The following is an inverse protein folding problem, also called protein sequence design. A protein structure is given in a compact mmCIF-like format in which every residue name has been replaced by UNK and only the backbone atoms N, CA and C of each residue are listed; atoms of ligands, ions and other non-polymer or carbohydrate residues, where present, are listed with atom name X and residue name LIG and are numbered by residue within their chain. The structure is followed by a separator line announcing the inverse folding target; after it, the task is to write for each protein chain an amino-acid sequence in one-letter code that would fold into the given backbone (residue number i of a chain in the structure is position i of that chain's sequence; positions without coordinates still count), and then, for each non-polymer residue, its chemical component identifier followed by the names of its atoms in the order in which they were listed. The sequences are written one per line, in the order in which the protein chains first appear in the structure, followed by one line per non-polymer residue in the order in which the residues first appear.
data_IF_612633072350
#
_entry.id   IF_612633072350
#
_cell.length_a   1.000
_cell.length_b   1.000
_cell.length_c   1.000
_cell.angle_alpha   90.00
_cell.angle_beta   90.00
_cell.angle_gamma   90.00
#
_symmetry.space_group_name_H-M   'P 1'
#
loop_
_entity.id
_entity.type
_entity.pdbx_description
1 polymer ?
#
# COMPACT_ATOMS: atom_id res chain seq x y z
N UNK A 1 -14.18 -12.72 10.95
CA UNK A 1 -13.32 -13.50 10.08
C UNK A 1 -12.25 -14.21 10.57
N UNK A 2 -12.55 -15.15 11.16
CA UNK A 2 -11.63 -15.93 11.83
C UNK A 2 -10.21 -16.33 11.33
N UNK A 3 -9.24 -15.68 12.62
CA UNK A 3 -7.58 -16.38 12.37
C UNK A 3 -7.13 -16.93 11.37
N UNK A 4 -7.35 -18.17 11.38
CA UNK A 4 -7.78 -19.44 10.37
C UNK A 4 -7.32 -18.48 8.86
N UNK A 5 -8.63 -17.92 8.09
CA UNK A 5 -8.20 -17.35 7.06
C UNK A 5 -6.88 -16.44 7.10
N UNK A 6 -6.65 -16.18 7.61
CA UNK A 6 -5.08 -15.35 8.16
C UNK A 6 -4.06 -15.75 8.13
N UNK A 7 -4.52 -17.12 8.50
CA UNK A 7 -3.13 -17.99 8.86
C UNK A 7 -3.23 -18.91 7.25
N UNK A 8 -4.32 -18.64 6.76
CA UNK A 8 -4.17 -19.68 5.23
C UNK A 8 -3.67 -18.84 4.59
N UNK A 9 -4.05 -17.89 4.10
CA UNK A 9 -3.54 -17.08 3.80
C UNK A 9 -1.45 -16.90 3.38
N UNK A 10 -2.00 -16.80 4.99
CA UNK A 10 0.53 -16.70 5.26
C UNK A 10 0.94 -18.01 4.82
N UNK A 11 0.23 -19.50 4.77
CA UNK A 11 0.91 -20.68 4.77
C UNK A 11 0.83 -20.77 2.86
N UNK A 12 -0.27 -20.44 2.75
CA UNK A 12 0.08 -20.27 0.65
C UNK A 12 1.06 -19.32 0.12
N UNK A 13 0.99 -17.76 0.72
CA UNK A 13 1.81 -17.04 0.52
C UNK A 13 3.53 -17.70 0.71
N UNK A 14 3.43 -18.97 1.98
CA UNK A 14 4.84 -19.37 2.10
C UNK A 14 5.02 -20.55 1.18
N UNK A 15 4.02 -20.75 1.01
CA UNK A 15 4.33 -22.00 -0.06
C UNK A 15 4.69 -21.72 -1.58
N UNK A 16 3.88 -20.24 -1.75
CA UNK A 16 4.12 -19.83 -3.15
C UNK A 16 5.89 -19.17 -3.31
N UNK A 17 6.26 -18.37 -1.99
CA UNK A 17 7.80 -18.33 -2.18
C UNK A 17 8.79 -19.48 -2.03
N UNK A 18 8.66 -20.11 -1.92
CA UNK A 18 9.73 -21.36 -2.36
C UNK A 18 10.07 -21.68 -3.85
N UNK A 19 9.16 -20.92 -4.49
CA UNK A 19 10.27 -21.11 -5.91
C UNK A 19 11.08 -19.97 -6.58
N UNK A 20 11.40 -18.84 -5.45
CA UNK A 20 11.99 -17.71 -6.43
C UNK A 20 13.69 -17.62 -5.68
N UNK A 21 14.63 -16.78 -5.86
CA UNK A 21 16.44 -16.82 -5.95
C UNK A 21 16.60 -16.22 -4.16
N UNK A 22 17.94 -16.85 -3.78
CA UNK A 22 18.62 -16.81 -2.62
C UNK A 22 18.74 -15.30 -2.12
N UNK A 23 18.62 -14.47 -3.01
CA UNK A 23 18.75 -12.92 -2.85
C UNK A 23 17.66 -12.20 -2.62
N UNK A 24 16.55 -12.28 -3.49
CA UNK A 24 15.11 -11.93 -3.45
C UNK A 24 13.87 -12.11 -2.29
N UNK A 25 14.60 -13.49 -2.09
CA UNK A 25 14.02 -14.05 -0.14
C UNK A 25 14.43 -13.04 1.13
N UNK A 26 15.42 -12.26 0.92
CA UNK A 26 15.95 -11.50 1.74
C UNK A 26 15.08 -9.98 1.82
N UNK A 27 14.61 -9.69 0.46
CA UNK A 27 13.80 -8.68 0.78
C UNK A 27 12.58 -8.54 0.68
N UNK A 28 11.95 -9.86 0.46
CA UNK A 28 10.62 -10.25 0.54
C UNK A 28 10.32 -10.81 2.14
N UNK A 29 11.35 -11.09 2.91
CA UNK A 29 11.40 -11.39 4.22
C UNK A 29 11.01 -10.19 5.11
N UNK A 30 12.31 -9.26 4.53
CA UNK A 30 12.04 -7.45 5.05
C UNK A 30 10.48 -7.02 5.16
N UNK A 31 10.56 -6.90 3.73
CA UNK A 31 9.30 -6.66 3.60
C UNK A 31 8.18 -7.09 4.37
N UNK A 32 8.27 -8.21 4.34
CA UNK A 32 6.72 -9.02 5.06
C UNK A 32 7.22 -8.99 6.75
N UNK A 33 8.15 -8.39 7.60
CA UNK A 33 8.52 -8.29 8.53
C UNK A 33 7.93 -6.86 8.98
N UNK A 34 8.50 -6.12 7.95
CA UNK A 34 8.19 -4.63 8.12
C UNK A 34 6.54 -4.37 8.25
N UNK A 35 5.61 -5.05 7.17
CA UNK A 35 4.18 -5.60 7.16
C UNK A 35 3.60 -5.71 8.37
N UNK A 36 3.79 -6.79 9.43
CA UNK A 36 3.74 -8.11 10.58
C UNK A 36 4.29 -6.43 11.70
N UNK A 37 5.21 -5.78 11.45
CA UNK A 37 5.53 -4.89 12.40
C UNK A 37 4.64 -3.36 12.41
N UNK A 38 4.03 -3.11 10.95
CA UNK A 38 3.28 -2.11 10.97
C UNK A 38 1.78 -2.56 11.21
N UNK A 39 1.73 -3.51 11.05
CA UNK A 39 -0.19 -4.48 11.39
C UNK A 39 0.19 -4.04 12.93
N UNK A 40 0.95 -5.11 13.71
CA UNK A 40 1.53 -4.63 15.16
C UNK A 40 1.30 -3.26 15.82
N UNK A 41 1.73 -2.56 15.33
CA UNK A 41 1.83 -0.98 15.55
C UNK A 41 0.44 -0.20 15.13
N UNK A 42 -0.14 -1.04 14.38
CA UNK A 42 -1.70 -0.09 14.16
C UNK A 42 -2.82 -0.71 15.05
N UNK A 43 -2.47 -1.79 15.37
CA UNK A 43 -3.31 -2.88 16.61
C UNK A 43 -3.44 -2.24 17.86
N UNK A 44 -2.04 -1.91 18.48
CA UNK A 44 -1.97 -1.30 19.55
C UNK A 44 -2.45 0.40 19.43
N UNK A 45 -1.92 1.47 18.47
CA UNK A 45 -2.97 1.96 18.93
C UNK A 45 -4.35 2.54 18.26
N UNK A 46 -4.68 1.42 17.71
CA UNK A 46 -6.27 1.49 17.62
C UNK A 46 -7.17 0.66 18.93
N UNK A 47 -6.19 -0.18 19.91
CA UNK A 47 -6.02 -0.17 20.99
C UNK A 47 -6.26 1.04 21.99
N UNK A 48 -5.33 1.70 22.06
CA UNK A 48 -5.50 3.37 22.51
C UNK A 48 -6.54 4.06 22.32
N UNK A 49 -6.48 4.19 21.20
CA UNK A 49 -8.10 5.11 20.86
C UNK A 49 -9.00 4.73 20.90
N UNK A 50 -9.24 3.32 21.10
CA UNK A 50 -10.50 2.85 21.47
C UNK A 50 -10.56 3.14 22.77
N UNK A 51 -9.06 2.25 24.08
CA UNK A 51 -9.82 3.08 25.50
C UNK A 51 -9.94 3.97 25.49
N UNK A 52 -9.09 5.40 24.70
CA UNK A 52 -9.50 6.87 25.31
C UNK A 52 -10.71 7.34 24.67
N UNK A 53 -11.07 6.94 23.69
CA UNK A 53 -12.70 7.70 22.75
C UNK A 53 -14.03 6.07 22.91
N UNK A 54 -14.05 5.51 23.96
CA UNK A 54 -15.05 4.35 24.28
C UNK A 54 -15.84 5.44 25.33
N UNK A 55 -16.99 4.86 24.81
CA UNK A 55 -17.98 5.29 26.31
C UNK A 55 -17.97 4.89 27.41
N UNK A 56 -17.95 5.21 28.82
CA UNK A 56 -17.33 4.85 29.91
C UNK A 56 -18.83 3.66 30.58
N UNK A 57 -19.96 4.50 30.00
CA UNK A 57 -21.44 3.93 30.49
C UNK A 57 -22.14 3.19 29.17
N UNK A 58 -22.78 2.27 29.59
CA UNK A 58 -23.81 1.52 28.54
C UNK A 58 -24.90 2.99 27.98
N UNK A 59 -24.50 3.06 27.16
CA UNK A 59 -25.78 3.75 26.05
C UNK A 59 -26.73 3.52 25.36
N UNK A 60 -27.61 4.21 24.59
CA UNK A 60 -28.80 3.91 23.59
C UNK A 60 -28.62 4.71 22.94
N UNK A 61 -29.12 4.52 21.25
CA UNK A 61 -29.34 5.65 20.13
C UNK A 61 -30.84 5.89 20.24
N UNK A 62 -31.74 5.21 21.15
CA UNK A 62 -33.06 5.68 20.86
C UNK A 62 -33.55 6.49 22.03
N UNK A 63 -32.71 6.47 23.29
CA UNK A 63 -33.43 7.15 24.56
C UNK A 63 -31.85 7.92 24.77
N UNK A 64 -32.39 9.33 24.90
CA UNK A 64 -31.11 10.57 25.32
C UNK A 64 -30.93 9.99 26.99
N UNK A 65 -29.22 9.59 26.87
CA UNK A 65 -28.92 9.69 28.34
C UNK A 65 -28.19 10.88 28.56
N UNK A 66 -28.31 12.23 29.15
CA UNK A 66 -27.53 12.71 29.68
C UNK A 66 -26.43 12.34 30.48
N UNK A 67 -25.14 12.20 30.97
CA UNK A 67 -24.44 12.37 31.68
C UNK A 67 -22.99 12.78 31.89
N UNK A 68 -22.63 12.89 31.97
CA UNK A 68 -20.85 13.74 32.00
C UNK A 68 -19.78 12.55 31.52
N UNK A 69 -20.13 11.89 30.56
CA UNK A 69 -18.52 10.96 29.86
C UNK A 69 -18.84 11.68 28.59
N UNK A 70 -17.90 12.40 28.21
CA UNK A 70 -17.39 13.12 27.04
C UNK A 70 -17.34 12.01 25.24
N UNK A 71 -17.31 11.14 25.69
CA UNK A 71 -17.37 9.87 24.71
C UNK A 71 -18.60 9.31 24.42
N UNK A 72 -19.98 9.62 25.36
CA UNK A 72 -21.37 9.38 24.85
C UNK A 72 -21.60 9.83 23.68
N UNK A 73 -22.22 9.13 22.85
CA UNK A 73 -22.58 9.64 21.18
C UNK A 73 -23.34 10.74 21.43
N UNK A 74 -24.68 10.72 22.31
CA UNK A 74 -25.38 11.78 22.64
C UNK A 74 -24.54 13.21 23.21
N UNK A 75 -23.38 13.44 23.44
CA UNK A 75 -22.67 14.57 23.68
C UNK A 75 -21.82 14.91 22.67
N UNK A 76 -21.37 14.10 21.84
CA UNK A 76 -20.70 14.07 20.71
C UNK A 76 -21.63 14.84 19.71
N UNK A 77 -22.71 14.83 19.59
CA UNK A 77 -23.88 15.21 18.29
C UNK A 77 -23.81 16.96 18.35
N UNK A 78 -23.66 17.07 17.07
CA UNK A 78 -24.06 18.94 16.34
C UNK A 78 -25.00 19.04 17.04
N UNK A 79 -25.19 20.39 17.38
CA UNK A 79 -26.09 21.57 18.28
C UNK A 79 -26.55 21.96 17.71
N UNK A 80 -27.69 22.33 17.38
CA UNK A 80 -28.11 23.47 16.07
C UNK A 80 -28.96 24.68 16.57
N UNK A 81 -28.75 25.94 16.92
CA UNK A 81 -28.82 27.11 17.45
C UNK A 81 -30.01 27.94 15.84
N UNK A 82 -31.46 27.77 16.40
CA UNK A 82 -31.73 28.55 15.47
C UNK A 82 -31.99 30.13 15.62
N UNK A 83 -31.50 30.77 14.49
CA UNK A 83 -31.44 32.30 14.80
C UNK A 83 -32.23 33.03 13.53
N UNK A 84 -32.91 33.85 13.76
CA UNK A 84 -34.07 34.29 13.43
C UNK A 84 -33.52 36.11 12.66
N UNK A 85 -33.49 36.28 11.59
CA UNK A 85 -32.44 37.52 10.97
C UNK A 85 -33.46 39.35 11.42
N UNK A 86 -32.13 39.89 11.82
CA UNK A 86 -32.21 41.72 12.28
C UNK A 86 -32.37 42.28 13.07
N UNK A 87 -32.82 41.56 14.19
CA UNK A 87 -32.45 42.39 15.71
C UNK A 87 -31.93 41.25 16.47
N UNK A 88 -30.67 41.28 17.15
CA UNK A 88 -30.56 40.60 18.38
C UNK A 88 -31.59 40.45 19.21
N UNK A 89 -32.28 39.91 19.26
CA UNK A 89 -33.37 38.56 20.27
C UNK A 89 -33.10 37.36 19.73
N UNK A 90 -32.79 36.45 19.93
CA UNK A 90 -32.65 35.00 19.82
C UNK A 90 -34.22 34.77 20.63
N UNK A 91 -34.82 34.23 19.66
CA UNK A 91 -36.56 33.64 20.19
C UNK A 91 -36.16 32.60 20.81
N UNK A 92 -35.84 32.88 22.07
CA UNK A 92 -35.53 31.94 23.22
C UNK A 92 -34.11 31.49 23.05
N UNK A 93 -33.49 31.54 23.63
CA UNK A 93 -31.74 31.44 24.35
C UNK A 93 -31.81 29.75 24.24
N UNK A 94 -32.73 29.10 24.24
CA UNK A 94 -32.98 27.84 24.90
C UNK A 94 -33.82 26.59 23.35
N UNK A 95 -33.62 27.51 22.49
CA UNK A 95 -34.34 26.59 21.30
C UNK A 95 -33.31 26.05 20.41
N UNK A 96 -32.95 24.47 20.54
CA UNK A 96 -31.89 23.97 20.00
C UNK A 96 -32.60 22.61 19.23
N UNK A 97 -31.91 22.41 18.05
CA UNK A 97 -32.17 21.10 17.29
C UNK A 97 -30.99 20.35 17.76
N UNK A 98 -31.34 18.93 18.41
CA UNK A 98 -30.14 17.75 18.31
C UNK A 98 -30.35 16.97 17.37
N UNK A 99 -28.92 16.51 16.60
CA UNK A 99 -29.07 15.70 15.66
C UNK A 99 -29.24 14.43 16.55
N UNK A 100 -30.22 13.39 16.08
CA UNK A 100 -29.89 11.76 16.75
C UNK A 100 -28.76 11.49 16.40
N UNK A 101 -28.02 10.61 17.13
CA UNK A 101 -26.43 9.82 16.95
C UNK A 101 -27.02 8.89 16.44
N UNK A 102 -25.75 7.95 15.48
CA UNK A 102 -26.01 6.90 14.43
C UNK A 102 -24.66 6.13 15.13
N UNK A 103 -25.17 5.02 14.81
CA UNK A 103 -24.12 4.19 14.93
C UNK A 103 -22.28 4.44 14.52
N UNK A 104 -22.21 5.71 13.66
CA UNK A 104 -20.76 6.38 13.27
C UNK A 104 -20.33 7.60 14.05
N UNK A 105 -21.78 8.17 15.03
CA UNK A 105 -20.96 8.76 15.47
C UNK A 105 -20.27 9.29 16.83
N UNK A 106 -19.97 7.91 17.18
CA UNK A 106 -18.78 7.40 18.26
C UNK A 106 -18.44 6.04 17.57
N UNK A 107 -17.26 5.95 16.34
CA UNK A 107 -16.56 4.80 15.94
C UNK A 107 -15.83 4.11 16.67
N UNK A 108 -15.34 4.65 17.83
CA UNK A 108 -14.23 4.00 19.24
C UNK A 108 -15.33 2.85 20.04
N UNK A 109 -16.35 2.50 19.94
CA UNK A 109 -17.48 1.82 20.51
C UNK A 109 -17.01 0.40 20.56
N UNK A 110 -16.61 -0.20 19.59
CA UNK A 110 -16.02 -1.54 19.41
C UNK A 110 -14.47 -0.86 18.66
N UNK A 111 -13.40 -2.56 19.15
CA UNK A 111 -12.74 -2.21 18.86
C UNK A 111 -12.11 -2.77 17.30
N UNK A 112 -13.13 -3.29 16.60
CA UNK A 112 -13.00 -3.20 15.24
C UNK A 112 -13.22 -1.87 14.28
N UNK A 113 -14.33 -1.04 14.97
CA UNK A 113 -14.39 -0.02 14.24
C UNK A 113 -13.08 0.75 14.39
N UNK A 114 -12.87 1.00 15.64
CA UNK A 114 -11.44 1.65 16.03
C UNK A 114 -10.18 1.55 15.08
N UNK A 115 -10.46 0.14 15.32
CA UNK A 115 -9.60 -0.53 14.14
C UNK A 115 -9.45 -0.21 12.38
N UNK A 116 -10.66 -0.03 12.40
CA UNK A 116 -10.84 0.47 11.07
C UNK A 116 -10.55 1.75 10.74
N UNK A 117 -11.68 2.59 11.74
CA UNK A 117 -10.53 4.74 12.15
C UNK A 117 -9.41 4.30 12.27
N UNK A 118 -9.00 3.75 12.51
CA UNK A 118 -6.80 3.88 12.66
C UNK A 118 -6.36 3.88 11.66
N UNK A 119 -6.83 2.59 10.38
CA UNK A 119 -6.62 2.31 9.08
C UNK A 119 -7.11 3.32 8.12
N UNK A 120 -8.23 4.33 8.73
CA UNK A 120 -8.42 5.50 8.00
C UNK A 120 -7.73 6.26 7.84
N UNK A 121 -7.42 7.08 9.04
CA UNK A 121 -6.19 7.79 9.83
C UNK A 121 -4.97 7.42 8.78
N UNK A 122 -4.52 6.21 9.02
CA UNK A 122 -3.55 5.94 7.91
C UNK A 122 -3.73 6.50 6.75
N UNK A 123 -4.85 6.05 6.04
CA UNK A 123 -4.70 7.29 4.31
C UNK A 123 -4.55 8.73 4.62
N UNK A 124 -4.79 9.33 5.99
CA UNK A 124 -5.31 10.40 5.98
C UNK A 124 -6.49 10.94 6.23
N UNK A 125 -7.41 10.14 6.29
CA UNK A 125 -8.84 10.32 6.58
C UNK A 125 -9.14 10.61 8.05
N UNK A 126 -9.38 12.02 8.58
CA UNK A 126 -9.70 12.39 9.94
C UNK A 126 -11.13 12.29 10.42
N UNK A 127 -12.02 11.88 9.27
CA UNK A 127 -13.18 12.06 9.76
C UNK A 127 -13.80 11.05 10.59
N UNK A 128 -13.50 10.37 10.98
CA UNK A 128 -13.84 9.69 12.26
C UNK A 128 -13.19 10.10 13.88
N UNK A 129 -11.99 11.01 13.38
CA UNK A 129 -12.04 12.03 14.97
C UNK A 129 -12.57 13.22 15.15
N UNK A 130 -13.29 13.70 14.23
CA UNK A 130 -13.76 15.22 13.85
C UNK A 130 -14.81 15.53 14.81
N UNK A 131 -15.56 14.61 15.64
CA UNK A 131 -16.70 14.46 17.14
C UNK A 131 -15.85 15.18 18.12
N UNK A 132 -14.12 15.08 18.00
CA UNK A 132 -13.90 15.79 19.53
C UNK A 132 -12.99 17.02 18.71
N UNK A 133 -13.29 18.17 19.77
CA UNK A 133 -12.13 19.06 19.52
C UNK A 133 -11.15 19.19 20.15
N UNK A 134 -9.55 19.40 19.44
CA UNK A 134 -8.41 19.06 19.84
C UNK A 134 -7.97 19.84 20.55
N UNK A 135 -8.30 21.35 20.98
CA UNK A 135 -8.12 22.09 21.75
C UNK A 135 -8.28 21.39 23.69
N UNK A 136 -9.47 20.73 23.18
CA UNK A 136 -9.64 20.16 24.93
C UNK A 136 -9.67 18.96 25.13
N UNK A 137 -9.01 18.03 24.21
CA UNK A 137 -8.61 16.94 24.10
C UNK A 137 -6.99 16.02 23.43
N UNK A 138 -6.25 17.09 24.85
CA UNK A 138 -4.54 16.94 24.35
C UNK A 138 -3.87 16.12 23.93
N UNK A 139 -4.96 14.17 24.76
CA UNK A 139 -4.34 13.11 24.98
C UNK A 139 -4.15 12.92 23.51
N UNK A 140 -5.59 12.70 22.89
CA UNK A 140 -6.04 12.99 21.56
C UNK A 140 -5.06 13.35 20.38
N UNK A 141 -4.63 14.43 20.37
CA UNK A 141 -3.81 15.62 20.03
C UNK A 141 -2.50 14.72 19.75
N UNK A 142 -2.06 14.48 20.98
CA UNK A 142 -0.76 13.83 21.14
C UNK A 142 -0.10 11.66 20.72
N UNK A 143 -1.89 11.41 21.08
CA UNK A 143 -1.76 10.15 19.80
C UNK A 143 -1.76 10.19 18.75
N UNK A 144 -2.60 10.74 17.76
CA UNK A 144 -2.92 10.98 16.40
C UNK A 144 -1.26 11.53 16.10
N UNK A 145 -0.82 12.61 16.39
CA UNK A 145 0.21 12.88 16.60
C UNK A 145 1.83 12.18 16.36
N UNK A 146 1.49 11.46 17.51
CA UNK A 146 2.17 10.15 17.45
C UNK A 146 1.79 9.23 16.49
N UNK A 147 1.24 9.12 15.98
CA UNK A 147 0.76 7.96 15.31
C UNK A 147 0.82 8.43 13.40
N UNK A 148 1.05 9.61 13.53
CA UNK A 148 1.45 10.10 12.36
C UNK A 148 2.79 10.39 12.15
N UNK A 149 3.65 10.41 13.01
CA UNK A 149 5.14 10.89 12.68
C UNK A 149 5.60 9.29 12.45
N UNK A 150 5.34 8.36 13.46
CA UNK A 150 5.92 7.21 13.36
C UNK A 150 5.12 5.80 11.96
N UNK A 151 4.23 6.67 11.79
CA UNK A 151 3.78 5.85 9.60
C UNK A 151 4.35 6.79 8.72
N UNK A 152 5.12 8.01 9.17
CA UNK A 152 5.97 8.74 8.13
C UNK A 152 7.05 8.15 8.11
N UNK A 153 7.87 7.94 9.31
CA UNK A 153 9.27 7.38 9.43
C UNK A 153 9.12 5.85 9.02
N UNK A 154 7.95 5.19 9.11
CA UNK A 154 7.96 3.52 9.33
C UNK A 154 7.64 3.10 7.69
N UNK A 155 6.36 3.55 7.42
CA UNK A 155 5.17 2.73 6.59
C UNK A 155 6.27 3.89 4.89
N UNK A 156 6.81 4.85 4.50
CA UNK A 156 6.60 5.93 3.51
C UNK A 156 8.31 5.40 3.13
N UNK A 157 9.03 5.80 4.31
CA UNK A 157 10.42 6.07 4.56
C UNK A 157 11.35 4.48 4.31
N UNK A 158 10.94 3.67 4.74
CA UNK A 158 11.45 1.95 4.96
C UNK A 158 10.95 1.39 3.39
N UNK A 159 9.64 1.43 3.15
CA UNK A 159 9.28 1.29 2.25
C UNK A 159 10.34 1.58 0.97
N UNK A 160 10.31 3.21 0.44
CA UNK A 160 10.78 3.60 -0.37
C UNK A 160 11.96 3.07 -0.32
N UNK A 161 12.77 2.82 0.74
CA UNK A 161 14.19 2.58 0.87
C UNK A 161 14.71 1.02 0.62
N UNK A 162 13.35 0.60 0.80
CA UNK A 162 13.70 -1.02 0.58
C UNK A 162 13.46 -0.94 -1.10
N UNK A 163 12.19 -0.45 -1.37
CA UNK A 163 11.54 -0.44 -3.17
C UNK A 163 13.26 -0.55 -3.76
N UNK A 164 13.60 0.93 -3.44
CA UNK A 164 14.70 1.36 -4.42
C UNK A 164 15.70 0.56 -4.09
N UNK A 165 16.14 -0.33 -3.24
CA UNK A 165 17.38 -1.57 -3.19
C UNK A 165 17.04 -2.67 -3.72
N UNK A 166 15.72 -3.01 -3.62
CA UNK A 166 15.24 -4.06 -4.87
C UNK A 166 15.32 -3.47 -6.02
N UNK A 167 15.15 -2.44 -6.47
CA UNK A 167 15.23 -2.13 -7.86
C UNK A 167 16.50 -2.22 -8.37
N UNK A 168 17.68 -1.78 -7.48
CA UNK A 168 19.00 -1.54 -8.08
C UNK A 168 19.65 -3.48 -8.81
N UNK A 169 18.80 -4.27 -8.08
CA UNK A 169 19.30 -5.98 -8.45
C UNK A 169 19.33 -5.51 -10.27
N UNK A 170 20.32 -5.85 -10.86
CA UNK A 170 20.41 -6.12 -12.16
C UNK A 170 19.95 -7.82 -12.81
N UNK A 171 19.59 -8.81 -11.67
CA UNK A 171 18.88 -9.71 -11.89
C UNK A 171 17.23 -9.50 -12.22
N UNK A 172 16.91 -8.57 -11.04
CA UNK A 172 15.19 -8.22 -11.15
C UNK A 172 15.13 -7.62 -12.48
N UNK A 173 15.73 -6.82 -12.94
CA UNK A 173 15.67 -6.17 -14.43
C UNK A 173 15.45 -6.54 -15.37
N UNK A 174 16.43 -7.97 -15.34
CA UNK A 174 16.49 -9.22 -16.31
C UNK A 174 15.27 -10.01 -16.23
N UNK A 175 14.51 -10.43 -15.04
CA UNK A 175 13.50 -11.24 -15.04
C UNK A 175 12.41 -9.99 -14.87
N UNK A 176 12.57 -8.54 -14.96
CA UNK A 176 11.68 -7.73 -14.97
C UNK A 176 11.31 -8.11 -16.62
N UNK A 177 12.18 -7.82 -17.70
CA UNK A 177 12.08 -7.79 -18.81
C UNK A 177 11.41 -8.96 -19.47
N UNK A 178 12.03 -10.37 -19.15
CA UNK A 178 11.69 -11.46 -19.62
C UNK A 178 9.88 -11.91 -18.71
N UNK A 179 9.57 -11.29 -17.74
CA UNK A 179 8.42 -11.49 -17.14
C UNK A 179 7.70 -10.61 -18.35
N UNK A 180 8.17 -9.53 -19.15
CA UNK A 180 7.32 -8.30 -20.46
C UNK A 180 6.92 -9.31 -21.22
N UNK A 181 7.98 -10.00 -21.34
CA UNK A 181 8.25 -10.55 -22.98
C UNK A 181 7.63 -12.01 -22.88
N UNK A 182 7.16 -12.32 -21.89
CA UNK A 182 6.08 -13.74 -21.63
C UNK A 182 4.58 -13.11 -21.89
N UNK A 183 4.46 -12.25 -21.10
CA UNK A 183 3.15 -11.27 -21.18
C UNK A 183 2.85 -11.10 -22.89
N UNK A 184 4.00 -10.16 -22.93
CA UNK A 184 3.55 -10.03 -24.70
C UNK A 184 3.32 -11.26 -25.54
N UNK A 185 4.19 -12.22 -25.50
CA UNK A 185 4.11 -13.43 -26.21
C UNK A 185 2.52 -14.30 -25.77
N UNK A 186 2.08 -13.89 -24.64
CA UNK A 186 0.89 -14.57 -24.59
C UNK A 186 -0.40 -13.85 -24.98
N UNK A 187 0.06 -12.58 -25.57
CA UNK A 187 -0.55 -11.63 -25.60
C UNK A 187 -1.38 -11.88 -26.57
N UNK A 188 0.13 -11.85 -27.72
CA UNK A 188 0.18 -12.47 -29.23
C UNK A 188 -0.37 -13.65 -29.76
N UNK A 189 0.03 -15.23 -28.45
CA UNK A 189 -0.82 -16.19 -28.74
C UNK A 189 -1.94 -16.41 -28.82
N UNK A 190 -2.66 -15.71 -27.85
CA UNK A 190 -4.18 -16.01 -27.44
C UNK A 190 -5.11 -14.50 -27.34
N UNK A 191 -4.70 -13.83 -27.57
CA UNK A 191 -5.79 -12.26 -27.71
C UNK A 191 -5.78 -11.42 -28.86
N UNK A 192 -4.50 -11.90 -29.97
CA UNK A 192 -4.12 -11.26 -31.35
C UNK A 192 -4.98 -11.94 -32.22
N UNK A 193 -5.38 -11.77 -33.28
CA UNK A 193 -5.97 -11.88 -34.53
C UNK A 193 -5.01 -11.96 -35.64
N UNK A 194 -5.42 -13.16 -36.99
CA UNK A 194 -4.34 -13.27 -37.68
C UNK A 194 -3.78 -12.36 -38.02
N UNK A 195 -4.63 -11.01 -38.45
CA UNK A 195 -4.62 -9.79 -39.40
C UNK A 195 -3.67 -8.95 -38.48
N UNK A 196 -3.96 -8.68 -37.13
CA UNK A 196 -3.09 -8.23 -36.46
C UNK A 196 -2.11 -8.42 -35.88
N UNK A 197 -1.12 -9.66 -35.76
CA UNK A 197 -0.15 -10.13 -35.76
C UNK A 197 0.76 -9.73 -37.18
N UNK A 198 0.06 -9.25 -37.89
CA UNK A 198 0.40 -9.14 -39.09
C UNK A 198 1.28 -7.81 -39.66
N UNK A 199 0.62 -6.78 -38.63
CA UNK A 199 0.56 -5.43 -38.28
C UNK A 199 1.77 -5.00 -38.31
N UNK A 200 3.16 -4.62 -38.83
CA UNK A 200 4.32 -4.26 -39.12
C UNK A 200 4.47 -2.84 -37.97
N UNK A 201 3.95 -2.15 -38.00
CA UNK A 201 3.89 -1.18 -37.05
C UNK A 201 3.79 -1.53 -35.28
N UNK A 202 3.13 -2.79 -35.22
CA UNK A 202 3.00 -3.23 -33.44
C UNK A 202 3.75 -4.42 -33.66
N UNK A 203 4.34 -5.24 -34.57
CA UNK A 203 5.31 -6.32 -34.63
C UNK A 203 6.41 -5.73 -35.81
N UNK A 204 7.10 -5.24 -35.75
CA UNK A 204 8.05 -5.36 -36.28
C UNK A 204 9.27 -6.27 -36.87
N UNK A 205 9.53 -6.38 -37.55
CA UNK A 205 10.17 -7.74 -38.49
C UNK A 205 12.09 -7.80 -37.86
N UNK A 206 12.46 -6.47 -37.08
CA UNK A 206 13.57 -6.27 -36.50
C UNK A 206 13.15 -5.84 -35.85
N UNK A 207 13.96 -5.87 -34.61
CA UNK A 207 14.25 -5.15 -33.49
C UNK A 207 15.96 -4.89 -33.16
N UNK A 208 15.31 -3.10 -32.82
CA UNK A 208 16.96 -2.57 -32.68
C UNK A 208 16.98 -2.48 -30.96
N UNK A 209 18.21 -3.34 -30.34
CA UNK A 209 18.57 -3.17 -28.97
C UNK A 209 19.82 -2.51 -28.71
N UNK A 210 20.08 -1.30 -28.01
CA UNK A 210 21.23 -0.63 -27.75
C UNK A 210 21.61 -1.76 -26.55
N UNK A 211 22.98 -2.00 -27.02
CA UNK A 211 23.53 -2.44 -25.77
C UNK A 211 25.12 -1.54 -25.59
N UNK A 212 25.32 -1.63 -24.50
CA UNK A 212 26.99 -0.99 -24.08
C UNK A 212 27.83 -1.51 -24.29
N UNK A 213 28.99 -1.16 -25.44
CA UNK A 213 29.91 -1.69 -25.74
C UNK A 213 30.68 -2.50 -24.74
N UNK A 214 31.09 -2.14 -24.10
CA UNK A 214 31.89 -2.55 -22.85
C UNK A 214 31.33 -4.15 -21.83
N UNK A 215 29.99 -4.03 -21.70
CA UNK A 215 29.34 -5.22 -21.18
C UNK A 215 29.15 -6.28 -21.96
N UNK A 216 28.76 -5.83 -23.53
CA UNK A 216 28.72 -6.76 -24.67
C UNK A 216 30.16 -7.81 -24.96
N UNK A 217 31.12 -7.14 -24.50
CA UNK A 217 32.52 -7.57 -24.76
C UNK A 217 32.95 -8.64 -23.81
N UNK A 218 32.27 -8.17 -22.48
CA UNK A 218 32.64 -9.15 -21.33
C UNK A 218 32.30 -10.23 -21.87
N UNK A 219 31.00 -10.62 -21.54
CA UNK A 219 29.86 -11.11 -21.64
C UNK A 219 30.30 -12.15 -23.62
N UNK A 220 30.77 -11.61 -24.35
CA UNK A 220 31.35 -12.56 -25.27
C UNK A 220 32.68 -13.33 -25.19
N UNK A 221 33.51 -12.50 -24.32
CA UNK A 221 34.51 -12.70 -23.87
C UNK A 221 34.25 -14.21 -22.54
N UNK A 222 33.19 -13.72 -21.79
CA UNK A 222 32.87 -15.11 -20.89
C UNK A 222 32.05 -16.28 -21.81
N UNK A 223 31.29 -16.41 -22.97
CA UNK A 223 31.14 -17.11 -23.67
C UNK A 223 31.92 -18.01 -24.23
N UNK A 224 33.07 -17.83 -25.27
CA UNK A 224 34.34 -17.72 -25.61
C UNK A 224 35.16 -19.09 -24.65
N UNK A 225 35.34 -18.65 -23.92
CA UNK A 225 36.13 -19.21 -22.79
C UNK A 225 35.17 -20.64 -22.02
N UNK A 226 33.59 -20.49 -21.60
CA UNK A 226 32.79 -21.55 -21.34
C UNK A 226 33.07 -22.63 -22.60
N UNK A 227 33.35 -22.63 -23.76
CA UNK A 227 32.69 -22.99 -24.88
C UNK A 227 31.45 -23.35 -25.60
N UNK A 228 30.49 -22.12 -24.66
CA UNK A 228 28.66 -22.33 -25.15
C UNK A 228 28.52 -21.12 -26.29
N UNK A 229 29.61 -20.52 -26.80
CA UNK A 229 29.18 -19.76 -27.85
C UNK A 229 28.59 -20.85 -29.10
N UNK A 230 27.31 -20.55 -29.58
CA UNK A 230 26.82 -21.52 -30.31
C UNK A 230 27.31 -21.73 -31.76
N UNK A 231 28.20 -22.34 -32.40
CA UNK A 231 29.12 -21.89 -33.68
C UNK A 231 27.95 -21.64 -35.07
N UNK A 232 27.16 -22.53 -34.56
CA UNK A 232 25.86 -23.44 -35.99
C UNK A 232 24.75 -21.46 -36.93
N UNK A 233 25.09 -20.91 -35.64
CA UNK A 233 23.95 -19.94 -35.88
C UNK A 233 23.97 -18.67 -36.76
N UNK A 234 24.00 -17.94 -37.86
CA UNK A 234 24.11 -17.00 -38.29
C UNK A 234 25.77 -16.69 -38.34
N UNK A 235 26.94 -16.89 -39.08
CA UNK A 235 28.23 -17.34 -38.69
C UNK A 235 28.68 -16.09 -39.24
N UNK A 236 27.91 -15.30 -39.87
CA UNK A 236 28.22 -13.79 -41.11
C UNK A 236 27.88 -13.04 -39.83
N UNK A 237 26.91 -13.02 -39.19
CA UNK A 237 26.96 -11.68 -38.25
C UNK A 237 27.24 -11.82 -37.03
N UNK A 238 28.20 -13.27 -36.38
CA UNK A 238 28.76 -12.67 -35.68
C UNK A 238 30.06 -12.53 -35.75
N UNK A 239 30.52 -13.28 -37.85
CA UNK A 239 31.98 -12.44 -37.28
C UNK A 239 31.99 -10.76 -37.86
N UNK A 240 30.92 -10.24 -38.28
CA UNK A 240 31.18 -9.13 -37.93
C UNK A 240 30.43 -8.39 -36.90
N UNK A 241 30.06 -8.88 -35.55
CA UNK A 241 29.92 -8.68 -33.77
C UNK A 241 31.36 -8.63 -33.57
N UNK A 242 32.11 -9.49 -33.69
CA UNK A 242 33.67 -9.90 -33.22
C UNK A 242 34.17 -9.00 -33.53
N UNK A 243 34.28 -8.82 -34.88
CA UNK A 243 34.89 -7.49 -35.87
C UNK A 243 34.57 -6.04 -35.20
N UNK A 244 33.56 -5.70 -35.15
CA UNK A 244 33.34 -4.69 -34.51
C UNK A 244 33.41 -4.44 -32.93
N UNK A 245 33.63 -5.45 -32.25
CA UNK A 245 34.02 -5.71 -30.92
C UNK A 245 35.00 -5.48 -30.12
N UNK A 246 35.98 -6.00 -31.59
CA UNK A 246 37.87 -5.96 -31.61
C UNK A 246 37.95 -7.15 -31.03
N UNK A 247 37.50 -8.05 -30.64
CA UNK A 247 37.41 -9.27 -29.97
C UNK A 247 37.98 -10.38 -31.18
N UNK A 248 39.59 -10.75 -31.00
CA UNK A 248 40.16 -11.96 -31.47
C UNK A 248 39.90 -13.46 -31.57
#
# INVERSE_FOLDING_TARGET
MSGHAFLAVSFSFAANTAIFDQSQYRYICVFVYDLHFCSLASNNYALAFYVLLSPKSSYSLDKRVVNDDPNNPWNLIPTYQVYENETTNVLNNNLFILQKPDENTNTFTDFSTSFFATSLLLTGDTSSFSNWPFEKNPSLVILMSSFIVMMIIFMLNVFITLFSEVMKDDDVQASYWKMMAEVVADIELFYLLPCQRRWRKWFPEVLYFNANFNEVQEEIEKLLIKDNWSKNEFPEMKQDLLNKLKIQ
#
